data_IF_730296602665
#
_entry.id   IF_730296602665
#
_cell.length_a   1.000
_cell.length_b   1.000
_cell.length_c   1.000
_cell.angle_alpha   90.00
_cell.angle_beta   90.00
_cell.angle_gamma   90.00
#
_symmetry.space_group_name_H-M   'P 1'
#
loop_
_entity.id
_entity.type
_entity.pdbx_description
1 polymer ?
#
# COMPACT_ATOMS: atom_id res chain seq x y z
N UNK A 1 -16.10 8.93 1.91
CA UNK A 1 -15.24 8.23 2.06
C UNK A 1 -15.84 7.81 3.19
N UNK A 2 -17.07 6.38 3.01
CA UNK A 2 -17.48 5.30 3.75
C UNK A 2 -16.78 4.38 4.60
N UNK A 3 -16.83 4.41 6.01
CA UNK A 3 -16.19 3.21 6.65
C UNK A 3 -17.22 2.32 7.32
N UNK A 4 -17.26 0.32 7.56
CA UNK A 4 -17.86 -0.23 7.73
C UNK A 4 -17.60 -0.90 9.16
N UNK A 5 -18.18 -0.55 10.18
CA UNK A 5 -18.04 -1.67 11.18
C UNK A 5 -19.28 -2.88 11.40
N UNK A 6 -19.11 -4.08 11.73
CA UNK A 6 -19.81 -5.31 12.54
C UNK A 6 -19.02 -5.03 13.90
N UNK A 7 -20.51 -4.96 14.86
CA UNK A 7 -20.35 -4.83 16.00
C UNK A 7 -20.27 -6.31 16.28
N UNK A 8 -19.65 -6.67 17.77
CA UNK A 8 -20.02 -8.39 18.54
C UNK A 8 -20.88 -8.49 18.40
N UNK A 9 -22.49 -7.65 18.23
CA UNK A 9 -23.34 -8.18 18.18
C UNK A 9 -24.07 -8.64 16.93
N UNK A 10 -23.17 -8.55 15.63
CA UNK A 10 -23.12 -8.53 14.06
C UNK A 10 -24.42 -7.56 13.76
N UNK A 11 -24.41 -6.29 14.59
CA UNK A 11 -25.03 -4.71 13.97
C UNK A 11 -23.61 -4.30 13.29
N UNK A 12 -24.31 -4.09 11.61
CA UNK A 12 -23.44 -3.53 10.86
C UNK A 12 -23.69 -1.67 11.09
N UNK A 13 -22.49 -0.80 11.14
CA UNK A 13 -23.06 0.30 10.87
C UNK A 13 -21.80 1.26 9.65
N UNK A 14 -22.35 1.77 9.30
CA UNK A 14 -22.03 3.02 8.09
C UNK A 14 -21.62 4.08 8.51
N UNK A 15 -20.30 4.93 8.70
CA UNK A 15 -20.15 5.83 8.68
C UNK A 15 -19.25 6.78 7.54
N UNK A 16 -19.46 7.85 7.27
CA UNK A 16 -19.09 8.79 6.08
C UNK A 16 -19.38 10.90 6.74
N UNK A 17 -19.14 11.36 5.70
CA UNK A 17 -19.50 12.52 5.66
C UNK A 17 -18.27 14.10 5.81
N UNK A 18 -18.47 14.64 4.98
CA UNK A 18 -17.72 16.22 5.41
C UNK A 18 -18.32 17.08 4.82
N UNK A 19 -18.05 17.96 5.81
CA UNK A 19 -17.26 18.38 7.26
C UNK A 19 -18.53 17.65 8.26
N UNK A 20 -19.42 17.03 7.71
CA UNK A 20 -20.70 16.56 9.15
C UNK A 20 -20.35 15.07 9.04
N UNK A 21 -20.64 14.22 10.20
CA UNK A 21 -19.81 13.15 10.53
C UNK A 21 -21.89 12.64 10.36
N UNK A 22 -21.75 11.53 9.39
CA UNK A 22 -22.97 10.69 9.73
C UNK A 22 -23.01 9.54 9.77
N UNK A 23 -23.37 8.86 10.18
CA UNK A 23 -23.83 7.61 10.76
C UNK A 23 -25.10 6.77 10.06
N UNK A 24 -25.33 5.55 9.65
CA UNK A 24 -26.75 4.93 9.61
C UNK A 24 -26.13 3.22 10.07
N UNK A 25 -27.26 2.45 10.66
CA UNK A 25 -27.52 1.09 10.68
C UNK A 25 -27.51 0.07 9.93
N UNK A 26 -26.92 -0.47 9.15
CA UNK A 26 -27.00 -1.51 7.90
C UNK A 26 -28.11 -2.57 8.42
N UNK A 27 -28.97 -2.73 7.40
CA UNK A 27 -29.63 -4.12 7.43
C UNK A 27 -28.88 -5.23 6.90
N UNK A 28 -29.37 -6.62 7.35
CA UNK A 28 -28.41 -7.89 7.26
C UNK A 28 -27.86 -7.07 5.40
N UNK A 29 -28.44 -7.80 4.68
CA UNK A 29 -28.25 -7.34 3.47
C UNK A 29 -26.90 -6.37 3.27
N UNK A 30 -26.59 -5.39 4.07
CA UNK A 30 -25.42 -4.49 4.15
C UNK A 30 -25.24 -3.47 3.04
N UNK A 31 -26.53 -3.33 2.38
CA UNK A 31 -26.87 -2.53 1.05
C UNK A 31 -27.98 -1.56 1.53
N UNK A 32 -29.01 -1.85 2.34
CA UNK A 32 -30.04 -1.04 2.56
C UNK A 32 -30.12 -0.95 4.41
N UNK A 33 -31.05 0.04 4.68
CA UNK A 33 -31.27 0.28 6.17
C UNK A 33 -32.57 0.92 6.13
N UNK A 34 -32.89 0.52 7.72
CA UNK A 34 -34.28 1.26 7.89
C UNK A 34 -34.45 2.28 8.74
N UNK A 35 -33.26 2.47 9.53
CA UNK A 35 -33.38 3.67 10.51
C UNK A 35 -32.82 4.94 9.95
N UNK A 36 -33.17 5.76 10.33
CA UNK A 36 -32.93 6.76 9.93
C UNK A 36 -31.42 7.48 9.88
N UNK A 37 -30.96 8.12 9.07
CA UNK A 37 -29.39 9.16 8.86
C UNK A 37 -29.05 9.64 9.98
N UNK A 38 -28.51 9.05 11.07
CA UNK A 38 -28.14 10.13 12.17
C UNK A 38 -27.06 11.10 11.49
N UNK A 39 -27.05 12.41 12.30
CA UNK A 39 -26.11 13.06 12.39
C UNK A 39 -25.38 13.96 13.47
N UNK A 40 -24.57 13.96 13.35
CA UNK A 40 -23.31 13.77 15.05
C UNK A 40 -23.43 15.82 15.22
N UNK A 41 -23.23 16.20 16.10
CA UNK A 41 -22.75 17.14 16.84
C UNK A 41 -21.15 16.85 15.87
N UNK A 42 -20.77 18.54 15.83
CA UNK A 42 -19.56 18.61 15.10
C UNK A 42 -18.34 18.24 15.94
N UNK A 43 -17.70 16.91 15.75
CA UNK A 43 -16.66 16.62 16.15
C UNK A 43 -15.19 17.42 16.08
N UNK A 44 -15.00 17.72 17.71
CA UNK A 44 -13.33 19.00 16.91
C UNK A 44 -12.63 18.32 15.75
N UNK A 45 -12.33 19.25 15.16
CA UNK A 45 -11.40 18.81 14.19
C UNK A 45 -11.70 18.30 13.14
N UNK A 46 -12.84 17.56 13.12
CA UNK A 46 -12.84 16.48 12.14
C UNK A 46 -13.16 17.12 10.70
N UNK A 47 -13.09 16.65 9.53
CA UNK A 47 -13.16 17.05 8.14
C UNK A 47 -14.04 15.82 7.63
N UNK A 48 -13.18 14.71 7.58
CA UNK A 48 -13.50 13.62 6.71
C UNK A 48 -12.86 12.72 6.75
N UNK A 49 -13.25 11.37 5.46
CA UNK A 49 -12.17 10.62 5.87
C UNK A 49 -12.32 9.47 6.73
N UNK A 50 -13.51 9.50 7.62
CA UNK A 50 -13.85 8.38 8.93
C UNK A 50 -13.28 7.13 8.79
N UNK A 51 -12.58 6.64 9.63
CA UNK A 51 -12.11 5.30 10.17
C UNK A 51 -12.66 4.62 11.20
N UNK A 52 -13.27 3.50 11.35
CA UNK A 52 -13.77 3.55 12.47
C UNK A 52 -13.31 2.02 13.04
N UNK A 53 -13.33 1.53 14.69
CA UNK A 53 -12.25 0.07 15.09
C UNK A 53 -13.14 0.18 16.59
N UNK A 54 -12.96 -0.81 17.45
CA UNK A 54 -13.32 -1.18 18.79
C UNK A 54 -11.95 -1.75 19.25
N UNK A 55 -12.02 -1.38 19.94
CA UNK A 55 -10.32 -2.20 21.14
C UNK A 55 -10.78 -1.86 22.53
N UNK A 56 -10.46 -3.14 23.25
CA UNK A 56 -10.54 -3.30 24.43
C UNK A 56 -12.06 -2.38 25.32
N UNK A 57 -13.25 -2.80 24.68
CA UNK A 57 -14.13 -2.24 24.79
C UNK A 57 -14.77 -0.25 24.89
N UNK A 58 -13.90 0.48 23.96
CA UNK A 58 -14.10 1.47 23.36
C UNK A 58 -13.85 1.32 21.92
N UNK A 59 -15.05 2.55 21.21
CA UNK A 59 -14.68 2.84 19.85
C UNK A 59 -14.43 4.13 19.76
N UNK A 60 -13.26 3.67 18.44
CA UNK A 60 -12.38 4.88 17.88
C UNK A 60 -13.32 5.47 16.94
N UNK A 61 -12.79 6.57 16.59
CA UNK A 61 -13.33 7.36 15.38
C UNK A 61 -11.97 7.88 15.19
N UNK A 62 -11.39 7.39 13.67
CA UNK A 62 -9.81 8.63 13.19
C UNK A 62 -10.27 9.05 12.02
N UNK A 63 -9.92 10.24 11.84
CA UNK A 63 -10.39 10.80 10.69
C UNK A 63 -9.53 12.24 10.14
N UNK A 64 -9.74 12.89 8.90
CA UNK A 64 -8.88 13.48 8.30
C UNK A 64 -9.08 15.02 9.19
N UNK A 65 -7.94 15.65 9.63
CA UNK A 65 -8.38 16.70 10.37
C UNK A 65 -8.67 18.04 9.31
N UNK A 66 -8.85 18.99 9.98
CA UNK A 66 -9.53 20.31 9.11
C UNK A 66 -8.04 20.96 8.10
N UNK A 67 -7.99 20.61 7.09
CA UNK A 67 -7.59 21.49 6.23
C UNK A 67 -7.16 22.92 6.35
N UNK A 68 -5.63 23.48 5.61
CA UNK A 68 -4.59 22.83 5.48
C UNK A 68 -3.60 23.67 6.37
N UNK A 69 -2.74 22.69 7.17
CA UNK A 69 -2.10 21.56 6.54
C UNK A 69 -3.48 20.45 7.42
N UNK A 70 -3.27 19.09 7.02
CA UNK A 70 -4.26 18.44 7.47
C UNK A 70 -3.39 17.18 8.55
N UNK A 71 -3.96 17.18 9.69
CA UNK A 71 -3.13 15.61 10.78
C UNK A 71 -4.28 14.88 10.61
N UNK A 72 -4.03 13.61 11.17
CA UNK A 72 -5.13 12.92 12.09
C UNK A 72 -5.47 12.81 13.04
N UNK A 73 -6.80 13.43 13.11
CA UNK A 73 -7.42 13.22 14.39
C UNK A 73 -8.26 12.00 15.09
N UNK A 74 -8.36 12.25 15.95
CA UNK A 74 -9.67 11.29 16.57
C UNK A 74 -10.06 11.33 17.88
N UNK A 75 -11.42 10.77 18.10
CA UNK A 75 -12.81 10.56 18.83
C UNK A 75 -12.78 9.00 19.37
N UNK A 76 -13.22 9.39 20.77
CA UNK A 76 -13.46 7.88 21.20
C UNK A 76 -14.95 8.27 21.73
N UNK A 77 -15.88 6.88 22.23
CA UNK A 77 -16.69 6.68 22.61
C UNK A 77 -16.85 5.38 23.29
N UNK A 78 -18.05 4.98 24.39
CA UNK A 78 -18.40 3.70 24.78
C UNK A 78 -19.72 2.97 24.02
N UNK A 79 -19.72 3.66 23.20
CA UNK A 79 -21.36 3.14 22.29
C UNK A 79 -20.75 3.57 20.66
N UNK A 80 -21.26 2.88 19.77
CA UNK A 80 -20.69 2.99 18.53
C UNK A 80 -21.42 3.85 17.96
N UNK A 81 -22.46 4.69 18.00
CA UNK A 81 -23.03 5.99 17.77
C UNK A 81 -23.01 7.20 19.00
N UNK A 82 -22.01 7.22 19.33
CA UNK A 82 -21.32 8.24 20.26
C UNK A 82 -21.90 8.42 21.69
N UNK A 83 -21.85 9.28 22.52
CA UNK A 83 -21.50 10.40 22.28
C UNK A 83 -19.84 10.30 21.78
N UNK A 84 -19.01 11.25 20.72
CA UNK A 84 -17.97 10.96 20.38
C UNK A 84 -17.23 12.41 21.43
N UNK A 85 -16.05 11.60 21.94
CA UNK A 85 -14.94 12.10 22.87
C UNK A 85 -14.01 12.99 21.93
N UNK A 86 -13.64 13.96 21.40
CA UNK A 86 -11.82 14.25 20.63
C UNK A 86 -11.02 14.00 22.26
N UNK A 87 -10.21 13.43 21.22
CA UNK A 87 -8.66 12.73 21.87
C UNK A 87 -7.67 13.57 21.91
N UNK A 88 -7.45 14.17 20.75
CA UNK A 88 -6.01 14.83 20.03
C UNK A 88 -6.23 13.92 18.79
N UNK A 89 -4.92 14.11 18.31
CA UNK A 89 -4.27 13.53 16.89
C UNK A 89 -3.36 12.37 17.32
N UNK A 90 -3.49 11.20 16.23
CA UNK A 90 -2.75 10.25 16.53
C UNK A 90 -1.36 11.09 15.35
N UNK A 91 -1.50 11.72 14.29
CA UNK A 91 -0.74 12.64 13.90
C UNK A 91 -0.90 13.72 13.82
N UNK A 92 -0.24 14.95 14.14
CA UNK A 92 -0.58 16.44 14.23
C UNK A 92 -0.20 16.48 12.71
N UNK A 93 -1.00 18.24 12.69
CA UNK A 93 -0.64 19.13 11.89
C UNK A 93 0.76 19.20 11.26
N UNK A 94 1.25 19.46 10.31
CA UNK A 94 2.48 19.81 9.92
C UNK A 94 2.66 20.21 8.21
N UNK A 95 3.08 21.38 7.77
CA UNK A 95 3.37 21.71 6.78
C UNK A 95 3.76 21.30 5.65
N UNK A 96 3.44 19.41 6.05
CA UNK A 96 3.63 18.10 4.80
C UNK A 96 2.82 17.17 4.82
N UNK A 97 2.15 17.68 5.95
CA UNK A 97 0.55 16.81 5.93
C UNK A 97 -0.27 17.38 5.03
N UNK A 98 -1.06 16.65 4.18
CA UNK A 98 -2.80 16.92 3.34
C UNK A 98 -3.03 15.64 2.89
N UNK A 99 -4.32 15.50 3.28
CA UNK A 99 -5.11 14.43 2.42
C UNK A 99 -5.11 13.55 3.19
N UNK A 100 -4.85 13.12 4.73
CA UNK A 100 -4.28 12.42 5.27
C UNK A 100 -5.51 11.51 5.98
N UNK A 101 -5.66 10.96 5.23
CA UNK A 101 -6.80 9.80 4.99
C UNK A 101 -6.40 8.56 6.30
N UNK A 102 -7.10 8.27 7.41
CA UNK A 102 -6.23 6.90 8.34
C UNK A 102 -6.98 6.19 7.93
N UNK A 103 -6.00 4.41 8.46
CA UNK A 103 -6.73 3.18 8.17
C UNK A 103 -5.84 2.52 9.36
N UNK A 104 -6.38 2.14 10.31
CA UNK A 104 -6.01 1.65 11.20
C UNK A 104 -6.23 0.18 11.64
N UNK A 105 -5.48 -0.53 11.87
CA UNK A 105 -5.10 -1.96 11.85
C UNK A 105 -4.50 -2.77 13.10
N UNK A 106 -4.82 -3.99 13.70
CA UNK A 106 -4.11 -4.45 14.51
C UNK A 106 -3.77 -5.72 14.21
N UNK A 107 -2.12 -6.54 13.88
CA UNK A 107 -2.00 -7.21 13.06
C UNK A 107 -0.52 -7.59 13.73
N UNK A 108 -0.45 -8.76 14.36
CA UNK A 108 0.91 -9.68 14.98
C UNK A 108 0.53 -8.76 16.16
N UNK A 109 -0.48 -8.71 16.77
CA UNK A 109 0.04 -8.03 18.43
C UNK A 109 0.46 -6.74 18.40
N UNK A 110 0.71 -6.36 17.14
CA UNK A 110 0.71 -5.02 17.02
C UNK A 110 -0.09 -3.85 16.37
N UNK A 111 -0.13 -2.56 17.19
CA UNK A 111 -1.30 -1.15 15.66
C UNK A 111 -0.48 -1.01 14.89
N UNK A 112 -0.91 -0.43 13.56
CA UNK A 112 -0.38 0.11 12.72
C UNK A 112 -1.51 1.64 12.56
N UNK A 113 -0.89 2.66 11.76
CA UNK A 113 -1.68 3.37 11.49
C UNK A 113 -1.20 3.47 9.73
N UNK A 114 -2.01 3.51 8.96
CA UNK A 114 -1.32 4.00 7.46
C UNK A 114 -2.17 5.09 7.20
N UNK A 115 -1.49 5.65 6.36
CA UNK A 115 -2.14 7.27 6.03
C UNK A 115 -1.39 7.37 4.63
N UNK A 116 -1.51 8.77 4.11
CA UNK A 116 -0.53 9.12 3.10
C UNK A 116 0.44 9.93 3.22
N UNK A 117 1.72 9.93 2.15
CA UNK A 117 2.68 10.84 2.36
C UNK A 117 3.18 11.20 0.87
N UNK A 118 3.02 12.22 1.30
CA UNK A 118 2.73 13.37 -0.65
C UNK A 118 4.40 13.25 -0.55
N UNK A 119 5.41 13.52 0.33
CA UNK A 119 6.67 13.58 0.67
C UNK A 119 7.85 12.61 -0.11
N UNK A 120 7.13 11.22 -0.41
CA UNK A 120 7.74 10.19 -0.29
C UNK A 120 8.04 10.28 -2.04
N UNK A 121 7.14 10.78 -2.69
CA UNK A 121 7.30 10.65 -4.62
C UNK A 121 8.09 11.80 -4.92
N UNK A 122 7.93 13.51 -3.88
CA UNK A 122 8.96 14.48 -4.08
C UNK A 122 10.34 14.10 -3.89
N UNK A 123 10.47 13.91 -3.02
CA UNK A 123 12.11 13.17 -2.54
C UNK A 123 12.64 12.27 -3.57
N UNK A 124 12.07 11.46 -3.83
CA UNK A 124 12.02 10.16 -4.79
C UNK A 124 12.72 10.58 -6.27
N UNK A 125 11.81 11.91 -6.44
CA UNK A 125 11.52 12.13 -8.34
C UNK A 125 11.79 13.28 -8.01
N UNK A 126 11.49 14.17 -7.66
CA UNK A 126 12.12 15.82 -7.51
C UNK A 126 10.80 16.19 -7.77
N UNK A 127 9.44 15.82 -8.40
CA UNK A 127 8.14 16.09 -8.56
C UNK A 127 7.37 16.28 -7.65
N UNK A 128 6.41 17.36 -7.92
CA UNK A 128 5.46 17.35 -6.90
C UNK A 128 4.72 16.58 -7.31
N UNK A 129 3.68 15.83 -6.80
CA UNK A 129 2.62 15.18 -6.93
C UNK A 129 1.91 15.07 -5.63
N UNK A 130 0.44 15.46 -6.27
CA UNK A 130 -0.83 15.01 -5.62
C UNK A 130 -0.70 12.97 -5.85
N UNK A 131 0.30 12.36 -5.93
CA UNK A 131 -0.07 11.43 -5.70
C UNK A 131 -0.02 10.58 -4.49
N UNK A 132 -0.93 9.63 -3.98
CA UNK A 132 -1.22 9.33 -2.82
C UNK A 132 0.09 8.19 -2.45
N UNK A 133 1.23 8.73 -2.32
CA UNK A 133 2.01 7.03 -1.14
C UNK A 133 1.23 6.85 -0.28
N UNK A 134 1.04 5.45 0.01
CA UNK A 134 0.59 4.88 1.55
C UNK A 134 1.95 5.04 1.92
N UNK A 135 2.05 4.92 3.58
CA UNK A 135 2.85 5.19 4.45
C UNK A 135 2.41 4.20 5.53
N UNK A 136 3.02 3.86 6.95
CA UNK A 136 2.56 3.12 7.70
C UNK A 136 3.46 3.29 8.93
N UNK A 137 3.44 3.70 10.25
CA UNK A 137 4.07 4.05 11.34
C UNK A 137 3.07 2.91 12.24
N UNK A 138 4.24 2.33 13.01
CA UNK A 138 3.98 1.52 14.34
C UNK A 138 2.96 2.44 15.48
N UNK A 139 1.69 2.34 16.27
CA UNK A 139 1.31 2.62 16.69
C UNK A 139 0.84 2.04 18.32
N UNK A 140 0.95 3.32 18.88
CA UNK A 140 0.65 2.82 20.60
C UNK A 140 -0.14 3.50 21.63
N UNK A 141 -1.13 2.68 22.68
CA UNK A 141 -1.74 3.08 23.34
C UNK A 141 -1.64 3.50 24.77
N UNK A 142 -2.01 4.39 25.44
CA UNK A 142 -1.77 4.27 26.63
C UNK A 142 -3.02 3.36 27.71
N UNK A 143 -2.35 3.37 28.74
CA UNK A 143 -3.12 2.48 29.42
C UNK A 143 -4.60 2.98 29.96
N UNK A 144 -5.16 4.30 29.81
CA UNK A 144 -6.19 4.57 29.36
C UNK A 144 -7.09 4.65 28.21
N UNK A 145 -5.90 3.82 27.45
CA UNK A 145 -6.72 3.57 25.51
C UNK A 145 -6.96 4.49 24.59
N UNK A 146 -6.27 6.11 25.21
CA UNK A 146 -5.68 6.96 24.41
C UNK A 146 -4.58 6.41 23.52
N UNK A 147 -4.48 7.17 22.10
CA UNK A 147 -3.58 7.12 21.42
C UNK A 147 -2.16 7.83 21.81
N UNK A 148 -1.19 7.68 22.05
CA UNK A 148 0.06 8.16 21.58
C UNK A 148 0.31 8.74 20.46
N UNK A 149 0.99 10.22 20.22
CA UNK A 149 0.97 11.05 19.11
C UNK A 149 2.50 10.37 18.43
N UNK A 150 2.35 10.09 17.17
CA UNK A 150 3.23 9.71 16.28
C UNK A 150 3.63 10.90 15.54
N UNK A 151 4.99 11.05 15.24
CA UNK A 151 5.60 11.98 14.37
C UNK A 151 5.16 11.60 12.86
N UNK A 152 5.24 12.58 11.98
CA UNK A 152 5.11 12.69 10.65
C UNK A 152 5.76 10.83 10.30
N UNK A 153 4.80 10.19 8.83
CA UNK A 153 5.61 9.24 8.60
C UNK A 153 7.03 8.99 8.28
N UNK A 154 7.37 10.05 7.56
CA UNK A 154 8.62 9.79 7.28
C UNK A 154 9.85 9.74 8.26
N UNK A 155 9.51 10.51 9.58
CA UNK A 155 10.35 10.63 10.74
C UNK A 155 10.28 9.13 11.57
N UNK A 156 9.20 8.26 11.44
CA UNK A 156 8.73 6.75 11.76
C UNK A 156 9.66 5.76 11.31
N UNK A 157 9.37 4.74 12.59
CA UNK A 157 10.53 3.55 12.33
C UNK A 157 9.74 2.89 12.22
N UNK A 158 9.18 1.84 10.62
CA UNK A 158 8.57 0.73 10.63
C UNK A 158 9.55 -0.23 10.49
N UNK A 159 9.90 -1.01 11.34
CA UNK A 159 10.73 -2.50 10.91
C UNK A 159 9.34 -3.27 10.56
N UNK A 160 10.24 -3.92 9.07
CA UNK A 160 9.49 -5.70 8.59
C UNK A 160 9.28 -6.37 9.37
N UNK A 161 8.38 -6.89 9.27
CA UNK A 161 7.57 -7.69 10.18
C UNK A 161 7.86 -9.40 9.96
N UNK A 162 7.88 -9.28 8.68
CA UNK A 162 8.58 -10.50 8.30
C UNK A 162 8.91 -10.84 6.63
N UNK A 163 10.30 -11.64 6.73
CA UNK A 163 10.97 -11.38 5.58
C UNK A 163 10.42 -11.91 4.41
N UNK A 164 10.16 -11.63 3.43
CA UNK A 164 9.59 -11.90 2.50
C UNK A 164 10.13 -13.26 1.27
N UNK A 165 9.58 -13.83 0.94
CA UNK A 165 9.63 -15.40 1.04
C UNK A 165 9.52 -14.98 -0.96
N UNK A 166 10.82 -15.49 -1.56
CA UNK A 166 10.98 -15.12 -3.20
C UNK A 166 10.41 -16.49 -3.85
N UNK A 167 9.93 -17.81 -3.73
CA UNK A 167 9.65 -19.16 -4.22
C UNK A 167 8.49 -19.56 -3.86
N UNK A 168 7.95 -18.31 -3.46
CA UNK A 168 6.33 -18.61 -4.11
C UNK A 168 5.82 -17.64 -5.51
N UNK A 169 5.06 -17.44 -6.17
CA UNK A 169 4.59 -16.75 -7.31
C UNK A 169 4.57 -15.57 -6.41
N UNK A 170 5.06 -14.48 -6.87
CA UNK A 170 4.85 -12.85 -6.91
C UNK A 170 4.30 -11.72 -7.37
N UNK A 171 2.79 -11.52 -7.40
CA UNK A 171 2.50 -10.45 -8.68
C UNK A 171 3.47 -9.15 -8.67
N UNK A 172 3.88 -8.97 -9.96
CA UNK A 172 5.15 -8.08 -10.28
C UNK A 172 4.86 -6.91 -9.58
N UNK A 173 3.12 -6.00 -9.19
CA UNK A 173 3.00 -4.91 -8.26
C UNK A 173 3.35 -5.32 -7.22
N UNK A 174 3.70 -6.02 -6.85
CA UNK A 174 4.13 -6.62 -4.87
C UNK A 174 5.55 -6.19 -4.94
N UNK A 175 5.29 -4.59 -4.74
CA UNK A 175 6.78 -4.12 -4.07
C UNK A 175 6.76 -2.81 -3.32
N UNK A 176 7.79 -2.62 -2.70
CA UNK A 176 7.78 -1.61 -1.42
C UNK A 176 8.09 -0.53 -2.22
N UNK A 177 8.85 -0.16 -3.86
CA UNK A 177 8.83 0.77 -4.56
C UNK A 177 8.94 0.60 -6.06
N UNK A 178 8.48 1.49 -6.79
CA UNK A 178 8.66 1.02 -8.25
C UNK A 178 9.01 2.75 -8.67
N UNK A 179 10.02 2.79 -9.54
CA UNK A 179 10.21 3.94 -10.37
C UNK A 179 10.13 4.31 -11.07
N UNK A 180 9.42 5.27 -11.60
CA UNK A 180 8.76 5.48 -13.43
C UNK A 180 7.37 4.30 -13.86
N UNK A 181 7.55 2.98 -12.86
CA UNK A 181 6.27 2.50 -13.57
C UNK A 181 4.83 2.70 -13.53
N UNK A 182 4.20 1.78 -13.93
CA UNK A 182 2.80 2.13 -13.72
C UNK A 182 2.11 0.76 -13.62
N UNK A 183 0.91 0.50 -12.75
CA UNK A 183 -0.13 -0.62 -13.23
C UNK A 183 -1.14 -0.73 -14.14
N UNK A 184 -1.50 -1.65 -14.54
CA UNK A 184 -2.85 -2.01 -15.38
C UNK A 184 -3.67 -3.07 -15.49
N UNK A 185 -5.03 -3.39 -15.43
CA UNK A 185 -5.54 -4.92 -15.78
C UNK A 185 -4.75 -5.66 -16.78
N UNK A 186 -4.36 -6.43 -16.41
CA UNK A 186 -3.60 -7.44 -17.77
C UNK A 186 -4.54 -7.83 -18.50
N UNK A 187 -6.05 -8.16 -18.31
CA UNK A 187 -6.90 -7.70 -19.57
C UNK A 187 -8.02 -6.61 -19.21
N UNK A 188 -7.54 -5.71 -20.43
CA UNK A 188 -7.97 -4.40 -20.10
C UNK A 188 -9.60 -4.12 -21.01
N UNK A 189 -9.86 -5.59 -21.57
CA UNK A 189 -11.50 -5.62 -22.36
C UNK A 189 -12.10 -6.23 -21.31
N UNK A 190 -11.46 -7.33 -20.42
CA UNK A 190 -11.93 -8.52 -19.62
C UNK A 190 -12.85 -7.22 -18.44
N UNK A 191 -14.21 -7.67 -18.66
CA UNK A 191 -15.12 -7.23 -17.56
C UNK A 191 -15.01 -7.56 -16.26
N UNK A 192 -14.69 -9.06 -16.22
CA UNK A 192 -14.18 -10.09 -15.41
C UNK A 192 -12.72 -9.87 -15.10
N UNK A 193 -11.84 -10.12 -13.57
CA UNK A 193 -10.63 -10.80 -13.44
C UNK A 193 -9.58 -8.88 -13.65
N UNK A 194 -10.36 -7.84 -13.60
CA UNK A 194 -9.70 -6.66 -13.41
C UNK A 194 -9.04 -6.06 -12.42
N UNK A 195 -9.14 -7.50 -11.20
CA UNK A 195 -7.76 -7.53 -10.36
C UNK A 195 -6.70 -7.93 -10.51
N UNK A 196 -6.36 -8.13 -11.49
CA UNK A 196 -5.29 -8.85 -12.14
C UNK A 196 -4.76 -7.63 -12.89
N UNK A 197 -3.43 -7.36 -12.00
CA UNK A 197 -2.58 -6.28 -12.55
C UNK A 197 -1.48 -6.37 -13.44
N UNK A 198 -0.90 -5.88 -14.27
CA UNK A 198 0.45 -6.22 -14.36
C UNK A 198 1.26 -4.65 -14.09
N UNK A 199 2.71 -5.04 -14.14
CA UNK A 199 3.14 -3.90 -14.24
C UNK A 199 4.00 -2.79 -15.85
N UNK A 200 3.44 -2.18 -15.95
CA UNK A 200 3.69 -1.57 -17.69
C UNK A 200 4.27 0.05 -17.31
N UNK A 201 4.81 0.47 -18.59
CA UNK A 201 5.46 1.66 -18.46
C UNK A 201 6.81 1.33 -18.21
N UNK A 202 7.54 0.53 -18.95
CA UNK A 202 8.95 -0.36 -18.36
C UNK A 202 9.20 0.21 -19.08
N UNK A 203 10.45 1.90 -18.75
CA UNK A 203 11.54 2.08 -19.67
C UNK A 203 12.84 2.00 -19.02
N UNK A 204 13.89 1.64 -19.44
CA UNK A 204 15.56 1.91 -19.74
C UNK A 204 15.57 2.26 -18.29
N UNK A 205 16.41 1.49 -17.32
CA UNK A 205 17.28 1.70 -16.02
C UNK A 205 15.62 2.56 -15.13
N UNK A 206 14.40 1.95 -15.20
CA UNK A 206 13.67 2.31 -14.57
C UNK A 206 13.66 0.54 -13.58
N UNK A 207 12.72 0.67 -12.43
CA UNK A 207 13.09 -0.23 -11.26
C UNK A 207 11.97 -0.69 -10.45
N UNK A 208 11.61 -2.11 -9.83
CA UNK A 208 11.17 -2.16 -8.61
C UNK A 208 12.20 -2.57 -8.04
N UNK A 209 11.61 -2.35 -6.72
CA UNK A 209 12.33 -2.64 -5.43
C UNK A 209 11.30 -3.57 -4.73
N UNK A 210 12.13 -4.65 -3.90
CA UNK A 210 11.29 -5.62 -3.34
C UNK A 210 11.99 -5.68 -1.65
N UNK A 211 11.88 -5.11 -0.78
CA UNK A 211 12.59 -5.10 0.58
C UNK A 211 12.56 -6.36 1.35
N UNK A 212 13.44 -6.91 1.73
CA UNK A 212 14.04 -7.82 2.99
C UNK A 212 13.63 -9.15 2.49
N UNK A 213 13.97 -9.71 1.13
CA UNK A 213 14.25 -10.91 0.83
C UNK A 213 15.16 -12.09 1.21
N UNK A 214 14.30 -13.05 1.71
CA UNK A 214 15.15 -13.76 2.61
C UNK A 214 15.33 -15.06 1.32
N UNK A 215 16.27 -15.34 1.14
CA UNK A 215 16.79 -16.12 0.32
C UNK A 215 17.40 -17.37 1.33
N UNK A 216 17.47 -17.53 2.26
CA UNK A 216 17.46 -18.66 3.06
C UNK A 216 18.77 -19.67 2.91
N UNK A 217 18.61 -20.68 2.15
CA UNK A 217 19.79 -21.78 2.01
C UNK A 217 20.07 -21.71 -0.29
N UNK A 218 19.57 -20.48 -0.40
CA UNK A 218 20.17 -19.98 -1.53
C UNK A 218 19.08 -20.24 -3.05
N UNK A 219 19.36 -19.25 -3.47
CA UNK A 219 18.33 -19.71 -5.37
C UNK A 219 19.13 -19.74 -6.25
N UNK A 220 18.96 -20.43 -7.06
CA UNK A 220 19.13 -20.87 -8.41
C UNK A 220 18.67 -20.49 -9.52
N UNK A 221 17.82 -20.18 -10.04
CA UNK A 221 17.14 -20.33 -10.65
C UNK A 221 16.14 -19.25 -10.20
N UNK A 222 15.82 -17.69 -11.47
CA UNK A 222 14.91 -17.31 -11.13
C UNK A 222 13.86 -17.34 -12.50
N UNK A 223 12.17 -17.05 -12.53
CA UNK A 223 11.50 -17.36 -13.41
C UNK A 223 10.44 -16.01 -13.60
N UNK A 224 10.11 -15.50 -14.60
CA UNK A 224 8.85 -14.48 -14.65
C UNK A 224 8.38 -14.44 -16.17
N UNK A 225 7.13 -13.64 -15.80
CA UNK A 225 5.62 -13.72 -16.89
C UNK A 225 6.42 -12.30 -17.58
N UNK A 226 6.15 -12.67 -18.47
CA UNK A 226 5.66 -11.40 -19.34
C UNK A 226 5.30 -11.47 -20.51
N UNK A 227 4.73 -10.32 -20.81
CA UNK A 227 4.33 -9.90 -22.65
C UNK A 227 5.10 -9.05 -23.07
N UNK A 228 5.30 -9.32 -24.35
CA UNK A 228 6.05 -8.01 -25.08
C UNK A 228 5.34 -8.00 -26.53
N UNK A 229 5.35 -6.52 -27.76
CA UNK A 229 4.94 -6.74 -28.86
C UNK A 229 5.53 -6.72 -29.81
N UNK A 230 7.22 -6.25 -29.26
CA UNK A 230 8.23 -5.30 -30.38
C UNK A 230 9.68 -6.46 -29.51
N UNK A 231 10.68 -5.18 -29.63
CA UNK A 231 11.75 -6.32 -29.21
C UNK A 231 12.10 -6.43 -28.23
N UNK A 232 11.00 -5.85 -27.01
CA UNK A 232 11.80 -6.38 -25.68
C UNK A 232 12.74 -5.64 -24.92
N UNK A 233 13.76 -6.10 -24.09
CA UNK A 233 14.66 -6.06 -22.92
C UNK A 233 15.30 -6.93 -22.35
N UNK A 234 15.35 -6.58 -21.66
CA UNK A 234 16.26 -7.44 -19.77
C UNK A 234 15.71 -6.56 -18.82
N UNK A 235 15.68 -8.01 -17.97
CA UNK A 235 15.76 -7.40 -16.36
C UNK A 235 17.09 -8.14 -15.95
N UNK A 236 17.75 -7.10 -15.16
CA UNK A 236 18.80 -7.05 -14.63
C UNK A 236 18.60 -7.52 -12.73
N UNK A 237 18.76 -8.64 -12.46
CA UNK A 237 18.34 -8.57 -11.17
C UNK A 237 19.50 -8.62 -10.18
N UNK A 238 19.38 -7.52 -9.15
CA UNK A 238 20.46 -7.04 -8.24
C UNK A 238 19.50 -7.13 -7.02
N UNK A 239 20.94 -7.29 -5.96
CA UNK A 239 21.14 -6.95 -4.43
C UNK A 239 21.43 -5.70 -4.32
N UNK A 240 20.71 -5.29 -2.96
CA UNK A 240 20.96 -4.65 -2.41
C UNK A 240 21.13 -2.61 -2.57
N UNK A 241 20.88 -2.75 -3.99
CA UNK A 241 20.65 -1.36 -4.70
C UNK A 241 20.53 -1.49 -6.02
N UNK A 242 20.44 -0.36 -7.03
CA UNK A 242 20.16 -0.63 -8.32
C UNK A 242 21.60 -0.64 -9.26
N UNK A 243 22.94 -0.25 -8.57
CA UNK A 243 23.87 -0.49 -8.65
C UNK A 243 24.55 -1.29 -8.06
N UNK A 244 23.99 -2.69 -7.18
CA UNK A 244 24.12 -3.38 -6.19
C UNK A 244 24.78 -4.61 -7.40
N UNK A 245 25.33 -5.66 -7.00
CA UNK A 245 25.55 -6.89 -6.58
C UNK A 245 24.70 -7.54 -8.20
N UNK A 246 24.59 -7.79 -9.41
CA UNK A 246 24.16 -8.15 -10.21
C UNK A 246 24.38 -9.71 -10.12
N UNK A 247 23.04 -10.49 -9.77
CA UNK A 247 23.13 -12.22 -9.43
C UNK A 247 22.34 -12.68 -10.72
N UNK A 248 21.73 -12.11 -11.87
CA UNK A 248 21.01 -12.57 -13.39
C UNK A 248 20.68 -12.10 -13.97
N UNK A 249 20.26 -12.25 -15.05
CA UNK A 249 19.98 -11.10 -16.18
C UNK A 249 18.71 -11.94 -16.95
N UNK A 250 17.83 -11.96 -17.12
CA UNK A 250 16.76 -12.61 -17.91
C UNK A 250 16.27 -11.32 -19.21
N UNK A 251 16.48 -12.42 -20.63
CA UNK A 251 16.27 -11.38 -22.08
C UNK A 251 14.66 -11.70 -22.29
N UNK A 252 14.00 -10.74 -22.23
CA UNK A 252 12.26 -11.17 -22.53
C UNK A 252 12.53 -10.22 -23.85
N UNK A 253 11.99 -11.22 -24.88
CA UNK A 253 11.32 -11.41 -26.32
C UNK A 253 10.46 -11.05 -26.96
N UNK A 254 9.81 -11.01 -27.93
CA UNK A 254 9.09 -10.46 -28.14
C UNK A 254 8.25 -11.64 -28.00
N UNK A 255 6.48 -11.42 -27.93
CA UNK A 255 5.37 -12.49 -27.49
C UNK A 255 4.30 -12.50 -28.04
N UNK A 256 4.17 -11.78 -29.32
CA UNK A 256 3.11 -11.41 -30.05
C UNK A 256 1.95 -11.36 -28.93
N UNK A 257 2.01 -10.77 -28.01
CA UNK A 257 1.53 -10.10 -27.15
C UNK A 257 1.00 -11.02 -26.29
N UNK A 258 1.75 -12.22 -26.10
CA UNK A 258 1.23 -13.10 -24.91
C UNK A 258 1.70 -13.32 -24.00
N UNK A 259 1.13 -13.43 -23.07
CA UNK A 259 2.28 -13.91 -22.05
C UNK A 259 3.10 -15.04 -21.77
N UNK A 260 4.49 -15.22 -21.65
CA UNK A 260 5.43 -16.21 -21.44
C UNK A 260 6.56 -16.29 -20.82
N UNK A 261 6.38 -17.75 -19.87
CA UNK A 261 7.76 -17.62 -18.94
C UNK A 261 9.03 -17.25 -19.39
N UNK A 262 9.52 -16.71 -18.61
CA UNK A 262 11.05 -16.82 -19.20
C UNK A 262 11.89 -16.77 -17.83
N UNK A 263 13.01 -17.32 -18.02
CA UNK A 263 13.68 -17.96 -16.93
C UNK A 263 15.72 -17.79 -17.37
N UNK A 264 16.33 -17.71 -16.26
CA UNK A 264 17.47 -17.72 -16.14
C UNK A 264 18.38 -18.29 -14.89
N UNK A 265 19.31 -18.64 -15.20
CA UNK A 265 19.85 -19.29 -13.69
C UNK A 265 20.26 -18.05 -13.56
N UNK A 266 20.20 -17.95 -11.65
CA UNK A 266 21.56 -16.97 -10.68
C UNK A 266 22.41 -17.21 -10.06
N UNK A 267 23.70 -16.47 -9.55
CA UNK A 267 24.42 -16.42 -8.82
C UNK A 267 23.59 -17.26 -7.57
N UNK A 268 23.84 -18.00 -7.03
CA UNK A 268 23.78 -18.34 -5.50
C UNK A 268 23.71 -17.57 -4.43
N UNK A 269 22.57 -16.77 -3.90
CA UNK A 269 22.77 -15.87 -3.37
C UNK A 269 21.99 -16.63 -1.81
N UNK A 270 22.13 -15.99 -0.79
CA UNK A 270 21.98 -17.13 0.65
C UNK A 270 21.25 -15.23 1.39
N UNK A 271 20.52 -15.48 2.73
CA UNK A 271 20.47 -14.51 3.61
C UNK A 271 18.86 -13.44 3.23
N UNK A 272 19.27 -12.84 4.05
CA UNK A 272 18.27 -11.29 3.58
C UNK A 272 18.63 -10.41 2.71
N UNK A 273 18.25 -9.89 1.44
CA UNK A 273 18.88 -8.76 0.65
C UNK A 273 17.09 -7.73 0.50
N UNK A 274 17.90 -6.84 0.02
CA UNK A 274 16.98 -6.21 -0.92
C UNK A 274 17.19 -6.53 -2.26
N UNK A 275 16.26 -6.89 -3.04
CA UNK A 275 15.94 -7.12 -4.67
C UNK A 275 15.72 -5.77 -5.45
N UNK A 276 16.28 -5.73 -5.92
CA UNK A 276 16.17 -4.93 -7.50
C UNK A 276 15.78 -5.37 -8.76
N UNK A 277 15.14 -5.34 -9.61
CA UNK A 277 14.41 -5.09 -10.91
C UNK A 277 14.92 -4.41 -11.70
N UNK A 278 15.88 -4.52 -12.39
CA UNK A 278 16.32 -3.08 -13.05
C UNK A 278 16.15 -3.13 -14.53
N UNK A 279 15.54 -2.85 -14.94
CA UNK A 279 15.10 -3.11 -16.23
C UNK A 279 15.96 -2.34 -17.49
N UNK A 280 16.49 -3.01 -18.87
CA UNK A 280 17.40 -2.36 -19.67
C UNK A 280 16.30 -2.60 -21.21
N UNK A 281 17.05 -1.54 -21.71
CA UNK A 281 15.65 -1.81 -23.14
C UNK A 281 17.57 -2.53 -24.11
N UNK A 282 17.13 -2.39 -25.13
CA UNK A 282 18.23 -3.30 -26.16
C UNK A 282 18.72 -1.52 -26.92
N UNK A 283 19.33 -1.87 -28.21
CA UNK A 283 19.75 -0.32 -29.07
C UNK A 283 18.80 0.09 -29.59
N UNK A 284 18.13 -0.57 -30.01
CA UNK A 284 16.37 -0.09 -30.65
C UNK A 284 15.11 0.52 -29.24
N UNK A 285 15.09 -0.23 -28.73
CA UNK A 285 13.84 0.03 -27.84
C UNK A 285 14.35 0.18 -26.61
N UNK A 286 14.00 1.59 -25.66
CA UNK A 286 14.21 1.65 -24.66
C UNK A 286 12.82 2.22 -23.89
N UNK A 287 11.65 2.18 -24.59
CA UNK A 287 10.96 2.99 -23.66
C UNK A 287 9.36 1.57 -23.97
N UNK A 288 8.67 1.43 -23.27
CA UNK A 288 7.88 0.69 -23.32
C UNK A 288 8.12 -0.77 -23.75
N UNK A 289 9.29 -1.63 -22.78
CA UNK A 289 9.47 -2.59 -22.95
C UNK A 289 8.75 -3.72 -23.21
N UNK A 290 8.17 -3.86 -22.05
CA UNK A 290 6.90 -5.31 -21.82
C UNK A 290 6.36 -4.77 -21.06
N UNK A 291 5.49 -5.95 -21.03
CA UNK A 291 4.38 -5.89 -19.58
C UNK A 291 4.99 -6.86 -18.71
N UNK A 292 5.34 -7.00 -16.83
CA UNK A 292 5.33 -7.93 -16.00
C UNK A 292 4.39 -8.34 -15.21
N UNK A 293 4.10 -10.03 -14.53
CA UNK A 293 2.84 -10.30 -14.53
C UNK A 293 3.30 -10.66 -13.33
N UNK A 294 4.23 -11.72 -12.96
CA UNK A 294 4.63 -12.24 -11.92
C UNK A 294 6.07 -12.72 -11.86
N UNK A 295 6.86 -12.97 -10.70
CA UNK A 295 8.11 -13.35 -10.68
C UNK A 295 8.59 -14.35 -9.82
N UNK A 296 9.13 -15.78 -9.60
CA UNK A 296 9.65 -16.52 -8.31
C UNK A 296 10.88 -16.76 -8.59
N UNK A 297 11.35 -17.08 -7.80
CA UNK A 297 12.79 -17.91 -7.41
C UNK A 297 12.58 -19.35 -7.51
N UNK A 298 13.39 -20.33 -7.73
CA UNK A 298 13.74 -21.57 -7.25
C UNK A 298 15.54 -22.24 -6.78
N UNK A 299 14.90 -23.26 -6.51
CA UNK A 299 16.14 -23.83 -5.59
C UNK A 299 17.53 -24.14 -6.58
#
# INVERSE_FOLDING_TARGET
DPTVWVDDDNQAYMYWGNPELKAVKLNEDMISYSDSIMHFPKIQDYQEGPWFWKRNGNYYLAYASTCCPEGIGYAMSKNPLGPWEYKGHIMNHTPRTRGNHPGIIDYKGKSYCFGLNYDIFRLKTGRHAEQRSVSAAEMTYNPDGTIQELPYFQDCKLEQIEWFNPYRQVEAETMAWGYGLKTQPKNQWAQENRWNQVVTNIDEDEYILVKGVDFKKGAGKFEVSASCHMFGGSIEIRLDGVNGQCIGKVDIKNTKDEYKTFSTQVKKVKGVHDLYFVFKGGDIQKQNLFFLDWWKFGE
#
